data_IF_638132303765
#
_entry.id   IF_638132303765
#
_cell.length_a   1.000
_cell.length_b   1.000
_cell.length_c   1.000
_cell.angle_alpha   90.00
_cell.angle_beta   90.00
_cell.angle_gamma   90.00
#
_symmetry.space_group_name_H-M   'P 1'
#
loop_
_entity.id
_entity.type
_entity.pdbx_description
1 polymer ?
#
# COMPACT_ATOMS: atom_id res chain seq x y z
N UNK A 1 -25.19 -20.24 -21.81
CA UNK A 1 -24.30 -21.11 -21.57
C UNK A 1 -22.93 -20.41 -21.30
N UNK A 2 -22.32 -20.94 -20.11
CA UNK A 2 -21.09 -20.49 -20.22
C UNK A 2 -20.91 -18.83 -19.21
N UNK A 3 -20.86 -19.23 -17.52
CA UNK A 3 -19.47 -19.75 -17.00
C UNK A 3 -19.71 -20.22 -15.11
N UNK A 4 -20.20 -20.94 -14.88
CA UNK A 4 -19.76 -20.96 -13.62
C UNK A 4 -18.42 -21.41 -12.89
N UNK A 5 -17.79 -19.85 -12.96
CA UNK A 5 -16.58 -20.11 -11.96
C UNK A 5 -16.95 -20.68 -10.54
N UNK A 6 -16.38 -21.81 -11.10
CA UNK A 6 -16.07 -22.79 -9.80
C UNK A 6 -14.41 -22.82 -9.49
N UNK A 7 -14.85 -21.24 -8.79
CA UNK A 7 -13.20 -20.47 -8.36
C UNK A 7 -13.34 -21.36 -6.62
N UNK A 8 -12.51 -22.59 -6.54
CA UNK A 8 -12.09 -23.23 -5.06
C UNK A 8 -12.46 -21.72 -4.27
N UNK A 9 -12.15 -22.11 -3.35
CA UNK A 9 -12.12 -20.92 -2.19
C UNK A 9 -10.44 -20.30 -1.75
N UNK A 10 -9.80 -19.44 -2.05
CA UNK A 10 -8.60 -19.00 -1.55
C UNK A 10 -8.39 -19.33 0.07
N UNK A 11 -7.43 -20.73 0.15
CA UNK A 11 -6.81 -20.74 1.64
C UNK A 11 -6.63 -19.19 2.25
N UNK A 12 -7.15 -18.91 2.90
CA UNK A 12 -6.25 -18.27 4.18
C UNK A 12 -4.69 -18.25 4.34
N UNK A 13 -4.51 -19.41 4.21
CA UNK A 13 -2.57 -19.89 4.54
C UNK A 13 -2.12 -19.18 2.88
N UNK A 14 -2.66 -19.18 1.88
CA UNK A 14 -2.45 -18.46 0.70
C UNK A 14 -2.62 -16.72 0.75
N UNK A 15 -3.40 -16.25 1.39
CA UNK A 15 -3.69 -14.80 1.41
C UNK A 15 -2.21 -14.12 2.27
N UNK A 16 -1.92 -13.22 1.49
CA UNK A 16 -0.81 -12.37 2.16
C UNK A 16 -1.03 -10.85 2.93
N UNK A 17 -0.80 -10.64 3.90
CA UNK A 17 -0.92 -9.12 4.35
C UNK A 17 -0.71 -8.35 3.01
N UNK A 18 -1.65 -6.92 2.86
CA UNK A 18 -1.25 -6.11 1.54
C UNK A 18 -1.94 -6.76 0.74
N UNK A 19 -2.45 -7.79 0.09
CA UNK A 19 -2.86 -8.48 -1.16
C UNK A 19 -4.32 -7.69 -1.67
N UNK A 20 -4.29 -7.22 -2.73
CA UNK A 20 -5.62 -6.60 -3.04
C UNK A 20 -6.55 -7.39 -3.75
N UNK A 21 -7.73 -7.87 -3.17
CA UNK A 21 -8.95 -8.33 -3.30
C UNK A 21 -10.19 -7.65 -4.11
N UNK A 22 -10.54 -8.21 -5.04
CA UNK A 22 -12.06 -7.62 -4.87
C UNK A 22 -13.05 -8.79 -4.44
N UNK A 23 -13.99 -8.03 -3.61
CA UNK A 23 -15.01 -8.50 -3.07
C UNK A 23 -16.19 -8.27 -2.85
N UNK A 24 -17.61 -8.76 -2.34
CA UNK A 24 -18.86 -8.42 -2.33
C UNK A 24 -19.31 -8.29 -0.95
N UNK A 25 -19.54 -7.47 -0.82
CA UNK A 25 -20.34 -6.65 1.11
C UNK A 25 -21.52 -7.89 0.77
N UNK A 26 -21.58 -9.28 1.43
CA UNK A 26 -22.76 -9.90 2.52
C UNK A 26 -23.48 -9.26 3.51
N UNK A 27 -23.23 -8.54 4.28
CA UNK A 27 -23.76 -8.12 5.45
C UNK A 27 -22.72 -6.91 5.78
N UNK A 28 -23.76 -6.12 6.44
CA UNK A 28 -23.71 -4.84 6.74
C UNK A 28 -23.95 -4.37 8.62
N UNK A 29 -22.62 -4.06 9.22
CA UNK A 29 -23.01 -4.48 10.86
C UNK A 29 -22.68 -2.87 11.09
N UNK A 30 -23.08 -2.32 12.61
CA UNK A 30 -22.69 -0.88 12.86
C UNK A 30 -21.31 -0.73 12.95
N UNK A 31 -20.39 -1.86 13.36
CA UNK A 31 -19.10 -1.82 13.31
C UNK A 31 -17.80 -1.86 12.63
N UNK A 32 -18.72 -2.59 11.04
CA UNK A 32 -17.75 -2.67 10.06
C UNK A 32 -19.20 -3.79 9.68
N UNK A 33 -18.49 -4.61 8.00
CA UNK A 33 -19.08 -5.05 7.52
C UNK A 33 -18.61 -6.48 7.12
N UNK A 34 -18.94 -7.66 6.63
CA UNK A 34 -18.83 -8.81 6.02
C UNK A 34 -18.52 -8.81 4.29
N UNK A 35 -17.55 -8.95 3.80
CA UNK A 35 -17.36 -9.20 2.52
C UNK A 35 -16.52 -10.53 2.41
N UNK A 36 -17.30 -11.23 1.42
CA UNK A 36 -17.22 -12.08 0.28
C UNK A 36 -15.82 -11.86 -0.49
N UNK A 37 -14.64 -12.35 -0.12
CA UNK A 37 -13.48 -12.14 -1.15
C UNK A 37 -13.23 -13.19 -2.32
N UNK A 38 -13.74 -13.64 -1.72
CA UNK A 38 -13.95 -15.90 -2.24
C UNK A 38 -12.65 -16.31 -2.14
N UNK A 39 -12.47 -16.00 -0.42
CA UNK A 39 -11.50 -16.65 0.18
C UNK A 39 -12.42 -17.69 0.90
N UNK A 40 -12.09 -18.51 1.75
CA UNK A 40 -12.16 -20.27 2.75
C UNK A 40 -13.36 -19.40 4.01
N UNK A 41 -13.44 -18.04 3.84
CA UNK A 41 -13.95 -17.64 5.09
C UNK A 41 -14.53 -15.86 4.40
N UNK A 42 -15.39 -15.24 4.82
CA UNK A 42 -15.73 -13.89 4.77
C UNK A 42 -14.59 -12.95 5.69
N UNK A 43 -13.88 -12.31 4.72
CA UNK A 43 -13.74 -10.93 5.40
C UNK A 43 -13.88 -9.86 6.13
N UNK A 44 -13.75 -9.40 7.23
CA UNK A 44 -14.15 -8.51 7.89
C UNK A 44 -13.68 -7.46 8.53
N UNK A 45 -14.60 -6.38 8.07
CA UNK A 45 -13.92 -4.89 7.29
C UNK A 45 -14.29 -3.56 8.31
N UNK A 46 -13.95 -3.60 9.49
CA UNK A 46 -13.98 -2.55 10.62
C UNK A 46 -14.17 -0.95 9.78
N UNK A 47 -14.91 -0.49 10.71
CA UNK A 47 -15.50 0.81 9.99
C UNK A 47 -14.70 1.61 9.96
N UNK A 48 -13.71 1.81 10.70
CA UNK A 48 -12.29 2.65 11.05
C UNK A 48 -11.77 2.54 9.90
N UNK A 49 -11.73 1.29 9.14
CA UNK A 49 -11.13 0.74 8.36
C UNK A 49 -11.18 1.12 6.39
N UNK A 50 -12.89 1.96 6.54
CA UNK A 50 -13.28 2.27 4.97
C UNK A 50 -12.91 3.15 4.36
N UNK A 51 -12.05 4.23 5.08
CA UNK A 51 -11.25 5.56 4.34
C UNK A 51 -10.35 5.89 6.01
N UNK A 52 -9.65 7.03 5.78
CA UNK A 52 -8.47 7.86 6.53
C UNK A 52 -9.26 8.54 7.38
N UNK A 53 -9.90 9.35 6.84
CA UNK A 53 -11.68 9.99 7.10
C UNK A 53 -12.41 9.47 8.35
N UNK A 54 -12.92 9.79 9.04
CA UNK A 54 -13.54 9.07 10.41
C UNK A 54 -15.20 9.17 9.86
N UNK A 55 -15.19 7.55 9.47
CA UNK A 55 -16.86 7.62 8.78
C UNK A 55 -17.47 6.87 9.83
N UNK A 56 -18.79 7.76 10.67
CA UNK A 56 -20.03 7.55 11.56
C UNK A 56 -20.75 6.28 11.05
N UNK A 57 -21.10 5.89 9.83
CA UNK A 57 -21.61 5.06 9.33
C UNK A 57 -21.68 4.12 8.62
N UNK A 58 -21.39 2.77 8.92
CA UNK A 58 -20.96 2.13 7.77
C UNK A 58 -21.98 1.60 6.23
N UNK A 59 -23.36 1.90 6.90
CA UNK A 59 -24.10 2.08 5.52
C UNK A 59 -24.37 2.97 4.59
N UNK A 60 -23.44 4.81 5.33
CA UNK A 60 -23.14 5.52 3.73
C UNK A 60 -21.84 5.03 3.18
N UNK A 61 -21.25 4.21 3.19
CA UNK A 61 -19.97 3.79 2.26
C UNK A 61 -20.15 2.19 1.83
N UNK A 62 -21.32 1.69 2.58
CA UNK A 62 -21.01 0.67 2.14
C UNK A 62 -22.64 -0.30 1.86
N UNK A 63 -23.27 -0.85 1.00
CA UNK A 63 -24.35 -1.41 0.78
C UNK A 63 -24.08 -2.84 0.64
N UNK A 64 -25.30 -3.69 0.96
CA UNK A 64 -25.09 -5.18 0.86
C UNK A 64 -25.64 -5.53 -0.58
N UNK A 65 -25.16 -6.49 -1.34
CA UNK A 65 -24.50 -6.68 -2.83
C UNK A 65 -23.04 -6.02 -3.09
N UNK A 66 -22.74 -5.08 -2.65
CA UNK A 66 -22.12 -4.29 -3.59
C UNK A 66 -21.13 -4.81 -3.47
N UNK A 67 -19.95 -4.67 -4.70
CA UNK A 67 -18.64 -4.91 -5.27
C UNK A 67 -17.55 -3.46 -4.62
N UNK A 68 -16.77 -4.17 -4.35
CA UNK A 68 -15.55 -3.17 -3.18
C UNK A 68 -14.11 -3.78 -3.73
N UNK A 69 -13.06 -3.53 -3.55
CA UNK A 69 -11.71 -3.23 -3.81
C UNK A 69 -11.44 -3.72 -2.40
N UNK A 70 -10.69 -4.27 -1.83
CA UNK A 70 -10.26 -4.38 -0.40
C UNK A 70 -8.71 -5.08 -0.29
N UNK A 71 -7.71 -4.63 0.99
CA UNK A 71 -6.58 -5.53 0.84
C UNK A 71 -6.32 -6.44 2.05
N UNK A 72 -6.18 -7.20 2.35
CA UNK A 72 -5.73 -8.03 3.45
C UNK A 72 -4.75 -7.01 4.16
N UNK A 73 -5.78 -6.77 5.58
CA UNK A 73 -4.96 -6.39 6.62
C UNK A 73 -4.11 -7.38 7.63
N UNK A 74 -4.75 -8.32 7.92
CA UNK A 74 -4.63 -9.40 8.60
C UNK A 74 -4.87 -10.82 8.22
N UNK A 75 -4.34 -11.81 8.59
CA UNK A 75 -4.75 -12.92 7.97
C UNK A 75 -4.34 -13.73 8.88
N UNK A 76 -5.10 -14.76 10.05
CA UNK A 76 -4.96 -15.68 10.99
C UNK A 76 -5.71 -16.88 10.48
N UNK A 77 -5.21 -17.77 9.90
CA UNK A 77 -5.03 -19.21 9.47
C UNK A 77 -5.74 -19.86 10.47
N UNK A 78 -4.86 -19.75 11.55
CA UNK A 78 -5.73 -20.71 12.64
C UNK A 78 -7.31 -19.91 13.56
N UNK A 79 -6.65 -18.98 13.33
CA UNK A 79 -8.30 -18.61 14.68
C UNK A 79 -9.46 -18.86 12.85
N UNK A 80 -8.87 -18.55 11.56
CA UNK A 80 -9.96 -18.51 10.55
C UNK A 80 -10.12 -17.13 10.10
N UNK A 81 -9.38 -16.19 10.59
CA UNK A 81 -9.86 -14.55 10.60
C UNK A 81 -9.15 -13.92 9.78
N UNK A 82 -9.75 -12.82 8.60
CA UNK A 82 -9.04 -12.28 7.65
C UNK A 82 -9.88 -11.10 7.76
N UNK A 83 -8.98 -9.89 8.42
CA UNK A 83 -9.10 -8.62 8.50
C UNK A 83 -9.11 -7.94 7.47
N UNK A 84 -10.02 -7.16 6.77
CA UNK A 84 -9.67 -6.38 5.33
C UNK A 84 -9.80 -4.79 5.71
N UNK A 85 -9.13 -3.91 4.93
CA UNK A 85 -9.40 -2.75 4.76
C UNK A 85 -9.13 -2.23 3.62
N UNK A 86 -10.48 -0.88 3.14
CA UNK A 86 -10.23 -0.02 1.83
C UNK A 86 -9.27 0.74 1.98
N UNK A 87 -8.50 1.07 3.26
CA UNK A 87 -7.47 1.80 3.08
C UNK A 87 -6.23 1.24 2.66
N UNK A 88 -5.75 1.89 1.48
CA UNK A 88 -4.41 1.15 0.67
C UNK A 88 -3.39 1.43 1.71
N UNK A 89 -2.76 -0.19 2.11
CA UNK A 89 -2.04 0.11 2.65
C UNK A 89 -0.47 0.07 1.80
N UNK A 90 0.23 0.62 2.95
CA UNK A 90 1.45 1.02 2.41
C UNK A 90 2.90 -0.19 2.09
N UNK A 91 3.30 -0.09 1.32
CA UNK A 91 4.19 -1.07 0.30
C UNK A 91 5.10 -1.33 1.16
N UNK A 92 5.77 -0.66 2.07
CA UNK A 92 6.72 -0.73 2.86
C UNK A 92 6.68 -0.06 4.11
N UNK A 93 6.51 -1.04 5.54
CA UNK A 93 6.45 0.19 6.68
C UNK A 93 7.64 0.61 7.67
N UNK A 94 7.73 1.20 7.95
CA UNK A 94 8.77 2.06 8.35
C UNK A 94 10.28 1.07 8.72
N UNK A 95 9.75 0.40 9.79
CA UNK A 95 10.82 -0.76 10.37
C UNK A 95 11.15 -1.57 9.35
N UNK A 96 10.49 -1.92 7.79
CA UNK A 96 10.95 -2.77 6.93
C UNK A 96 11.74 -1.51 5.85
N UNK A 97 12.29 -0.30 6.06
CA UNK A 97 12.89 0.36 5.51
C UNK A 97 14.38 0.34 6.65
N UNK A 98 14.98 -0.02 5.69
CA UNK A 98 16.94 -0.86 5.96
C UNK A 98 17.90 0.43 5.76
N UNK A 99 18.78 1.46 6.27
CA UNK A 99 19.41 1.87 5.44
C UNK A 99 20.04 1.53 4.43
N UNK A 100 20.36 1.68 2.57
CA UNK A 100 21.11 0.70 1.52
C UNK A 100 19.78 -0.05 1.24
N UNK A 101 18.46 -0.16 1.98
CA UNK A 101 17.63 -0.90 0.93
C UNK A 101 17.30 -0.08 -0.43
N UNK A 102 17.55 -0.66 -1.51
CA UNK A 102 16.85 -0.52 -2.47
C UNK A 102 15.82 -0.79 -3.14
N UNK A 103 15.26 0.65 -3.53
CA UNK A 103 13.25 -0.01 -3.31
C UNK A 103 12.76 0.64 -4.16
N UNK A 104 12.38 0.47 -4.86
CA UNK A 104 11.66 0.46 -6.48
C UNK A 104 10.50 1.96 -5.79
N UNK A 105 10.61 3.03 -6.70
CA UNK A 105 9.75 4.33 -6.53
C UNK A 105 9.23 5.08 -7.53
N UNK A 106 8.60 6.26 -7.55
CA UNK A 106 8.32 7.25 -8.76
C UNK A 106 8.59 8.44 -8.17
N UNK A 107 9.58 9.14 -9.17
CA UNK A 107 9.83 10.38 -8.47
C UNK A 107 8.79 11.37 -8.11
N UNK A 108 8.24 12.08 -6.98
CA UNK A 108 7.17 13.03 -6.87
C UNK A 108 7.76 14.96 -7.09
N UNK A 109 9.22 15.03 -6.64
CA UNK A 109 9.60 16.05 -6.82
C UNK A 109 10.63 16.16 -6.89
N UNK A 110 11.41 17.32 -8.25
CA UNK A 110 12.91 17.19 -8.18
C UNK A 110 13.66 18.71 -7.83
N UNK A 111 14.52 18.33 -6.92
CA UNK A 111 15.33 19.77 -6.20
C UNK A 111 16.68 20.03 -6.99
N UNK A 112 17.16 21.24 -6.84
CA UNK A 112 18.35 20.95 -7.45
C UNK A 112 19.69 20.10 -6.70
N UNK A 113 19.19 19.85 -5.02
CA UNK A 113 19.80 19.12 -4.36
C UNK A 113 19.78 17.84 -4.18
N UNK A 114 18.88 17.40 -4.81
CA UNK A 114 18.17 16.00 -4.83
C UNK A 114 16.44 15.70 -5.12
N UNK A 115 16.51 14.52 -5.28
CA UNK A 115 14.63 14.21 -5.48
C UNK A 115 14.33 13.43 -4.05
N UNK A 116 12.72 13.82 -4.58
CA UNK A 116 12.09 12.94 -3.57
C UNK A 116 11.16 11.98 -4.20
N UNK A 117 11.20 10.79 -3.92
CA UNK A 117 10.72 9.39 -4.40
C UNK A 117 9.75 8.82 -3.62
N UNK A 118 8.67 8.65 -4.07
CA UNK A 118 7.30 8.02 -3.52
C UNK A 118 7.62 6.56 -3.75
N UNK A 119 8.21 5.79 -2.44
CA UNK A 119 8.42 4.41 -2.30
C UNK A 119 7.11 3.44 -1.98
N UNK A 120 5.88 4.51 -1.71
CA UNK A 120 5.08 3.44 -1.04
C UNK A 120 5.03 3.23 0.20
N UNK A 121 6.19 3.81 0.77
CA UNK A 121 6.13 3.83 2.51
C UNK A 121 5.06 5.02 2.94
N UNK A 122 4.86 5.44 4.33
CA UNK A 122 4.94 6.67 4.77
C UNK A 122 5.36 7.78 4.41
N UNK A 123 6.27 8.00 4.44
CA UNK A 123 7.29 9.14 4.12
C UNK A 123 8.00 8.89 2.76
N UNK A 124 8.05 10.26 1.65
CA UNK A 124 9.14 9.72 0.50
C UNK A 124 10.45 9.44 0.94
N UNK A 125 10.78 8.41 0.27
CA UNK A 125 12.43 8.79 -0.05
C UNK A 125 13.31 9.81 -0.43
N UNK A 126 14.05 10.25 -0.21
CA UNK A 126 15.26 11.37 -0.37
C UNK A 126 16.50 10.73 -1.05
N UNK A 127 16.58 11.24 -2.08
CA UNK A 127 17.70 10.61 -2.63
C UNK A 127 18.67 11.80 -2.95
N UNK A 128 19.76 12.02 -2.51
CA UNK A 128 20.99 13.46 -2.88
C UNK A 128 21.18 12.89 -4.07
N UNK A 129 21.45 14.46 -4.54
CA UNK A 129 22.18 14.62 -6.02
C UNK A 129 23.18 13.58 -6.33
N UNK A 130 23.97 13.71 -5.14
CA UNK A 130 25.33 12.86 -5.15
C UNK A 130 25.11 11.29 -5.20
N UNK A 131 23.93 11.28 -5.17
CA UNK A 131 23.78 9.57 -5.11
C UNK A 131 22.94 8.97 -6.34
N UNK A 132 22.74 9.92 -7.46
CA UNK A 132 22.22 9.92 -8.56
C UNK A 132 22.84 8.79 -10.09
N UNK A 133 24.31 9.13 -9.62
CA UNK A 133 24.93 9.32 -10.70
C UNK A 133 26.24 9.17 -10.25
N UNK A 134 27.63 7.98 -10.69
CA UNK A 134 28.73 8.39 -10.16
C UNK A 134 29.63 9.39 -10.81
N UNK A 135 28.85 10.12 -11.24
CA UNK A 135 29.99 11.46 -11.76
C UNK A 135 28.96 12.83 -11.38
N UNK A 136 29.43 14.15 -11.80
CA UNK A 136 29.10 15.52 -12.01
C UNK A 136 27.72 15.43 -12.41
N UNK A 137 26.75 15.59 -11.31
CA UNK A 137 25.07 16.21 -12.04
C UNK A 137 24.86 17.53 -11.97
N UNK A 138 24.81 18.42 -12.40
CA UNK A 138 24.50 20.15 -12.55
C UNK A 138 22.78 20.38 -12.10
N UNK A 139 21.71 19.42 -13.00
CA UNK A 139 20.76 18.81 -12.68
C UNK A 139 20.25 17.86 -12.40
N UNK A 140 19.25 17.55 -11.40
CA UNK A 140 19.21 16.31 -11.37
C UNK A 140 17.68 16.34 -11.86
N UNK A 141 17.23 16.71 -12.72
CA UNK A 141 16.03 16.93 -13.56
C UNK A 141 16.52 16.44 -15.21
N UNK A 142 17.94 15.75 -15.39
CA UNK A 142 18.23 15.42 -16.44
C UNK A 142 18.71 14.02 -16.64
N UNK A 143 18.99 13.33 -14.77
CA UNK A 143 18.57 12.20 -14.22
C UNK A 143 17.27 11.62 -14.00
N UNK A 144 16.54 12.32 -13.87
CA UNK A 144 15.30 12.17 -12.76
C UNK A 144 14.33 12.83 -13.35
N UNK A 145 13.34 12.47 -14.18
CA UNK A 145 11.88 13.21 -14.75
C UNK A 145 11.01 12.88 -13.09
N UNK A 146 9.89 14.09 -13.27
CA UNK A 146 8.69 14.09 -12.31
C UNK A 146 7.90 12.94 -12.96
N UNK A 147 7.32 11.81 -11.83
CA UNK A 147 6.33 11.40 -12.74
C UNK A 147 7.12 9.33 -13.43
N UNK A 148 8.66 9.69 -13.45
CA UNK A 148 9.07 8.37 -14.31
C UNK A 148 8.85 7.34 -13.10
N UNK A 149 9.11 6.42 -13.35
CA UNK A 149 9.32 5.05 -12.16
C UNK A 149 11.34 4.97 -12.65
N UNK A 150 11.65 4.87 -11.11
CA UNK A 150 12.95 4.69 -11.33
C UNK A 150 13.63 3.18 -11.48
N UNK A 151 14.44 3.23 -12.40
CA UNK A 151 15.61 1.71 -12.86
C UNK A 151 16.52 1.74 -11.82
N UNK A 152 16.49 0.74 -11.93
CA UNK A 152 17.43 -0.46 -10.84
C UNK A 152 19.03 -0.04 -10.07
N UNK A 153 19.77 1.37 -11.41
CA UNK A 153 20.37 2.24 -10.77
C UNK A 153 20.32 3.48 -10.28
N UNK A 154 19.11 3.57 -10.15
CA UNK A 154 18.48 5.14 -9.70
C UNK A 154 17.73 4.74 -8.72
N UNK A 155 17.25 3.61 -7.94
CA UNK A 155 16.67 3.57 -7.00
C UNK A 155 16.78 4.06 -5.43
N UNK A 156 16.35 4.73 -4.67
CA UNK A 156 16.64 5.58 -3.28
C UNK A 156 16.83 4.26 -3.10
N UNK A 157 18.25 4.84 -2.25
CA UNK A 157 18.40 4.34 -1.07
C UNK A 157 17.93 4.86 0.14
N UNK A 158 17.21 4.27 0.80
CA UNK A 158 16.64 4.86 2.12
C UNK A 158 17.70 5.58 2.71
N UNK A 159 17.83 7.16 2.93
CA UNK A 159 18.98 7.44 3.76
C UNK A 159 18.08 7.79 5.33
N UNK A 160 19.22 7.69 5.88
CA UNK A 160 18.19 8.04 7.50
C UNK A 160 17.56 9.30 7.85
N UNK A 161 16.17 9.78 8.53
CA UNK A 161 16.24 11.05 8.25
C UNK A 161 17.26 11.57 9.41
N UNK A 162 17.99 12.49 8.60
CA UNK A 162 18.78 13.15 9.07
C UNK A 162 18.29 14.14 10.38
N UNK A 163 18.87 13.58 11.05
CA UNK A 163 18.44 14.07 12.78
C UNK A 163 18.03 15.62 12.53
N UNK A 164 16.88 15.54 13.15
CA UNK A 164 15.99 17.30 13.58
C UNK A 164 17.24 17.75 14.34
N UNK A 165 17.91 18.93 13.34
CA UNK A 165 19.30 20.07 13.83
C UNK A 165 17.80 20.97 14.48
N UNK A 166 17.75 20.41 16.14
CA UNK A 166 17.20 21.90 16.86
C UNK A 166 18.29 22.61 16.95
N UNK A 167 17.70 23.64 15.79
CA UNK A 167 18.05 25.18 16.87
C UNK A 167 17.42 25.66 17.93
#
# INVERSE_FOLDING_TARGET
>A
MSNETNTAPIKLADLKSKMKLAGKVKKVELFGAFIDVGAERDGFLHISQLRKEKTNRVQDVLGVDQDVTVWARKVDAHAGRLDLTMIEPLAYDWDELKTGLIVKGKAIKVERFGAFVDIGAERPGFIHVREMMSGHVDDPSEVVKVGNRLNDETLPKVLEPSGGSRF
#
